data_IF_401564326749
#
_entry.id   IF_401564326749
#
_cell.length_a   1.000
_cell.length_b   1.000
_cell.length_c   1.000
_cell.angle_alpha   90.00
_cell.angle_beta   90.00
_cell.angle_gamma   90.00
#
_symmetry.space_group_name_H-M   'P 1'
#
loop_
_entity.id
_entity.type
_entity.pdbx_description
1 polymer ?
#
# COMPACT_ATOMS: atom_id res chain seq x y z
N UNK A 1 14.87 -15.30 -1.11
CA UNK A 1 13.87 -14.07 -1.47
C UNK A 1 12.63 -14.12 -0.95
N UNK A 2 12.39 -13.50 -0.26
CA UNK A 2 11.00 -13.70 0.91
C UNK A 2 10.32 -12.43 -0.93
N UNK A 3 9.25 -13.70 -1.14
CA UNK A 3 8.34 -12.69 -2.33
C UNK A 3 7.57 -11.75 -1.04
N UNK A 4 7.05 -11.23 -1.58
CA UNK A 4 6.03 -10.25 -1.33
C UNK A 4 4.76 -10.68 -1.29
N UNK A 5 4.40 -11.17 -0.10
CA UNK A 5 2.90 -11.99 -0.36
C UNK A 5 1.56 -10.83 -0.07
N UNK A 6 0.51 -10.89 -0.69
CA UNK A 6 -0.61 -10.32 -0.66
C UNK A 6 -0.98 -10.80 0.45
N UNK A 7 -1.33 -9.62 1.68
CA UNK A 7 -2.20 -10.00 2.71
C UNK A 7 -3.29 -8.87 3.26
N UNK A 8 -4.21 -9.49 4.37
CA UNK A 8 -5.36 -8.52 4.60
C UNK A 8 -5.00 -7.52 4.76
N UNK A 9 -5.32 -6.48 4.18
CA UNK A 9 -5.26 -5.10 4.16
C UNK A 9 -6.44 -3.86 4.28
N UNK A 10 -6.03 -2.80 4.72
CA UNK A 10 -6.91 -1.39 4.36
C UNK A 10 -6.65 -0.56 4.16
N UNK A 11 -6.96 0.31 3.17
CA UNK A 11 -6.55 1.91 2.53
C UNK A 11 -7.87 2.87 3.03
N UNK A 12 -7.24 3.84 3.22
CA UNK A 12 -8.39 4.35 3.52
C UNK A 12 -10.16 3.94 4.16
N UNK A 13 -9.93 3.04 5.00
CA UNK A 13 -10.57 2.44 5.35
C UNK A 13 -11.79 1.31 4.21
N UNK A 14 -11.03 1.35 2.88
CA UNK A 14 -11.16 0.47 2.29
C UNK A 14 -10.88 -1.12 2.41
N UNK A 15 -11.53 -2.12 2.59
CA UNK A 15 -11.27 -3.46 2.70
C UNK A 15 -10.49 -4.31 1.53
N UNK A 16 -8.97 -4.47 1.42
CA UNK A 16 -8.50 -5.13 0.31
C UNK A 16 -7.33 -6.24 0.96
N UNK A 17 -6.60 -6.45 -0.04
CA UNK A 17 -5.00 -7.11 -0.09
C UNK A 17 -4.00 -6.10 -0.09
N UNK A 18 -3.12 -5.94 0.41
CA UNK A 18 -1.94 -5.31 -0.02
C UNK A 18 -0.51 -5.60 0.84
N UNK A 19 0.49 -4.65 0.93
CA UNK A 19 1.94 -5.00 1.39
C UNK A 19 2.08 -3.57 0.83
N UNK A 20 3.10 -3.05 2.23
CA UNK A 20 4.17 -2.54 2.06
C UNK A 20 5.78 -2.96 2.22
N UNK A 21 6.87 -2.27 1.33
CA UNK A 21 8.21 -2.59 1.01
C UNK A 21 9.29 -1.59 0.70
N UNK A 22 10.41 -1.74 1.27
CA UNK A 22 11.22 -0.84 1.43
C UNK A 22 12.36 -0.95 -0.04
N UNK A 23 12.75 0.05 -0.28
CA UNK A 23 13.28 0.70 -1.47
C UNK A 23 14.22 1.57 -1.38
N UNK A 24 15.24 0.88 -1.24
CA UNK A 24 16.09 2.22 -1.37
C UNK A 24 16.44 2.66 -2.52
N UNK A 25 16.51 4.17 -1.39
CA UNK A 25 16.62 5.66 -2.57
C UNK A 25 18.47 5.98 -2.50
N UNK A 26 18.41 7.29 -2.87
CA UNK A 26 20.04 7.97 -2.84
C UNK A 26 20.08 9.13 -1.15
N UNK A 27 18.68 9.14 -0.86
CA UNK A 27 18.41 9.25 0.23
C UNK A 27 17.82 8.65 1.21
N UNK A 28 18.31 7.60 1.40
CA UNK A 28 18.10 6.58 1.90
C UNK A 28 16.71 5.37 2.08
N UNK A 29 16.63 4.75 3.00
CA UNK A 29 15.43 3.78 2.36
C UNK A 29 14.01 4.43 2.76
N UNK A 30 13.19 4.86 1.33
CA UNK A 30 11.65 4.58 1.51
C UNK A 30 10.97 3.35 1.64
N UNK A 31 9.69 3.71 1.76
CA UNK A 31 8.51 2.46 1.53
C UNK A 31 7.46 2.79 0.73
N UNK A 32 7.09 1.33 -0.01
CA UNK A 32 6.15 1.87 -1.12
C UNK A 32 5.70 0.53 -1.21
N UNK A 33 3.85 0.29 -1.87
CA UNK A 33 3.07 -0.40 -1.56
C UNK A 33 2.50 -1.08 -2.59
N UNK A 34 1.44 -1.56 -2.26
CA UNK A 34 0.35 -2.10 -3.59
C UNK A 34 -0.42 -2.51 -2.58
N UNK A 35 -1.77 -2.45 -3.08
CA UNK A 35 -2.68 -2.37 -2.62
C UNK A 35 -4.20 -3.17 -3.79
N UNK A 36 -4.73 -3.91 -3.03
CA UNK A 36 -6.08 -4.72 -4.52
C UNK A 36 -7.25 -4.55 -3.43
N UNK A 37 -8.03 -3.62 -4.01
CA UNK A 37 -9.28 -3.36 -3.42
C UNK A 37 -10.43 -4.61 -3.34
N UNK A 38 -11.08 -5.00 -2.19
CA UNK A 38 -11.91 -6.05 -2.81
C UNK A 38 -13.25 -5.99 -3.45
N UNK A 39 -13.44 -7.17 -4.05
CA UNK A 39 -14.88 -7.01 -5.38
C UNK A 39 -15.77 -5.87 -5.23
N UNK A 40 -15.92 -4.81 -6.46
CA UNK A 40 -16.73 -3.51 -6.65
C UNK A 40 -16.29 -2.39 -5.63
N UNK A 41 -15.19 -2.23 -4.68
CA UNK A 41 -14.58 -1.39 -4.62
C UNK A 41 -14.15 -0.35 -5.34
N UNK A 42 -14.73 0.74 -5.16
CA UNK A 42 -13.97 1.94 -6.31
C UNK A 42 -12.72 2.56 -5.52
N UNK A 43 -11.70 3.14 -5.65
CA UNK A 43 -10.11 3.62 -5.63
C UNK A 43 -10.00 4.93 -5.79
N UNK A 44 -10.80 5.52 -7.42
CA UNK A 44 -10.98 6.46 -8.02
C UNK A 44 -11.12 8.18 -7.29
N UNK A 45 -11.35 7.78 -5.80
CA UNK A 45 -11.17 9.09 -4.97
C UNK A 45 -10.17 9.11 -3.95
N UNK A 46 -9.57 8.12 -4.07
CA UNK A 46 -7.99 8.04 -3.49
C UNK A 46 -6.78 8.62 -3.69
N UNK A 47 -6.63 8.72 -5.23
CA UNK A 47 -5.18 9.82 -5.68
C UNK A 47 -5.12 10.77 -5.47
N UNK A 48 -4.21 11.31 -5.17
CA UNK A 48 -3.83 12.44 -4.53
C UNK A 48 -4.43 13.41 -3.15
N UNK A 49 -4.88 12.15 -2.09
CA UNK A 49 -5.18 12.23 -0.99
C UNK A 49 -3.59 12.04 -0.21
N UNK A 50 -3.23 13.11 0.06
CA UNK A 50 -2.10 13.17 0.89
C UNK A 50 -2.41 12.62 2.45
N UNK A 51 -3.09 11.82 2.96
CA UNK A 51 -3.91 11.49 3.77
C UNK A 51 -4.23 10.20 4.12
N UNK A 52 -4.02 9.71 3.39
CA UNK A 52 -4.93 8.05 2.79
C UNK A 52 -4.03 7.25 3.97
N UNK A 53 -4.79 6.70 4.70
CA UNK A 53 -4.19 5.53 5.98
C UNK A 53 -3.80 3.98 5.19
N UNK A 54 -2.68 3.50 5.51
CA UNK A 54 -2.56 2.05 4.68
C UNK A 54 -2.35 1.18 6.50
N UNK A 55 -3.43 0.14 6.11
CA UNK A 55 -2.99 -0.89 7.52
C UNK A 55 -3.14 -1.92 6.73
N UNK A 56 -1.81 -2.55 7.48
CA UNK A 56 -1.42 -3.89 7.02
C UNK A 56 0.19 -4.50 7.12
N UNK A 57 0.20 -5.34 6.46
CA UNK A 57 1.56 -5.90 6.42
C UNK A 57 2.67 -4.77 5.61
N UNK A 58 4.17 -4.35 6.43
CA UNK A 58 5.53 -3.67 6.08
C UNK A 58 6.49 -5.16 6.35
N UNK A 59 6.68 -5.16 5.26
CA UNK A 59 8.13 -5.88 5.06
C UNK A 59 9.33 -4.83 5.27
N UNK A 60 9.95 -5.41 5.83
CA UNK A 60 11.58 -5.10 6.13
C UNK A 60 12.68 -5.53 6.33
N UNK A 61 13.71 -5.26 5.83
CA UNK A 61 14.94 -6.07 4.95
C UNK A 61 15.11 -7.41 5.71
N UNK A 62 14.79 -7.76 7.31
CA UNK A 62 14.71 -8.68 7.81
C UNK A 62 13.78 -9.56 8.93
N UNK A 63 12.63 -8.90 8.87
CA UNK A 63 11.40 -9.02 9.05
C UNK A 63 10.17 -8.72 8.38
N UNK A 64 8.97 -9.22 9.11
CA UNK A 64 7.30 -7.82 8.47
C UNK A 64 6.86 -7.38 10.03
N UNK A 65 5.96 -6.97 9.94
CA UNK A 65 5.29 -6.15 11.46
C UNK A 65 4.19 -5.61 10.11
N UNK A 66 2.67 -5.91 11.32
CA UNK A 66 1.35 -5.22 10.65
C UNK A 66 1.47 -3.85 11.41
N UNK A 67 1.31 -3.05 10.17
CA UNK A 67 1.39 -1.72 10.92
C UNK A 67 0.05 -0.62 10.40
N UNK A 68 0.15 0.48 10.70
CA UNK A 68 -0.57 1.72 10.03
C UNK A 68 -0.01 2.85 10.01
N UNK A 69 0.19 3.65 8.70
CA UNK A 69 1.23 3.56 8.24
C UNK A 69 0.11 5.24 7.77
N UNK A 70 0.74 6.49 7.22
CA UNK A 70 0.27 7.36 6.41
C UNK A 70 0.81 6.90 5.23
N UNK A 71 -0.37 7.30 4.23
CA UNK A 71 0.04 7.15 2.63
C UNK A 71 0.18 7.88 1.35
N UNK A 72 0.81 8.27 0.63
CA UNK A 72 -0.11 9.02 -0.92
C UNK A 72 -0.12 8.06 -1.39
N UNK A 73 -0.96 8.05 -2.44
CA UNK A 73 -1.52 7.16 -3.43
C UNK A 73 -0.92 7.87 -4.88
N UNK A 74 -0.10 7.30 -5.19
CA UNK A 74 0.85 7.41 -6.31
C UNK A 74 -0.24 7.50 -7.84
N UNK A 75 -0.87 5.94 -7.51
CA UNK A 75 -1.98 5.78 -8.73
C UNK A 75 -2.89 4.86 -8.38
N UNK A 76 -3.68 4.73 -9.34
CA UNK A 76 -4.68 4.19 -9.52
C UNK A 76 -5.16 3.43 -10.54
N UNK A 77 -5.39 2.06 -10.88
CA UNK A 77 -5.30 1.71 -11.80
C UNK A 77 -6.80 0.27 -12.18
N UNK A 78 -7.53 0.62 -12.59
CA UNK A 78 -9.00 -0.56 -12.56
C UNK A 78 -8.45 -2.07 -13.57
N UNK A 79 -8.20 -3.17 -12.58
CA UNK A 79 -7.66 -4.43 -13.00
C UNK A 79 -8.90 -5.39 -13.05
N UNK A 80 -8.49 -6.56 -13.83
CA UNK A 80 -9.67 -7.95 -14.18
C UNK A 80 -10.49 -8.20 -12.82
N UNK A 81 -9.80 -8.04 -10.93
CA UNK A 81 -10.27 -8.12 -9.96
C UNK A 81 -10.62 -7.38 -9.26
N UNK A 82 -11.15 -5.81 -9.68
CA UNK A 82 -11.27 -4.38 -9.00
C UNK A 82 -10.56 -3.34 -9.27
N UNK A 83 -9.82 -2.74 -8.22
CA UNK A 83 -8.76 -1.98 -8.50
C UNK A 83 -7.65 -1.65 -7.50
N UNK A 84 -6.32 -1.42 -8.25
CA UNK A 84 -5.05 -1.39 -7.74
C UNK A 84 -4.88 0.15 -7.57
N UNK A 85 -3.96 0.08 -6.07
CA UNK A 85 -3.33 1.57 -5.62
C UNK A 85 -2.07 0.99 -5.51
N UNK A 86 -1.32 2.23 -5.83
CA UNK A 86 0.07 1.69 -5.85
C UNK A 86 0.47 3.13 -4.62
N UNK A 87 1.34 3.32 -3.85
CA UNK A 87 1.14 4.02 -2.97
C UNK A 87 2.73 4.48 -2.35
N UNK A 88 2.98 5.89 -1.75
CA UNK A 88 4.53 5.75 -1.29
C UNK A 88 3.79 5.78 0.32
N UNK A 89 4.80 5.50 1.73
CA UNK A 89 4.57 5.76 2.60
C UNK A 89 5.21 6.70 2.94
N UNK A 90 4.25 8.02 3.50
CA UNK A 90 5.29 9.24 4.03
C UNK A 90 5.81 8.99 5.48
N UNK A 91 7.04 9.67 5.41
CA UNK A 91 7.57 9.36 6.81
C UNK A 91 7.25 9.91 8.11
N UNK A 92 7.21 9.45 9.15
CA UNK A 92 6.70 9.76 10.29
C UNK A 92 7.08 10.05 10.90
#
# INVERSE_FOLDING_TARGET
MALYELQNATLGGIPGEGYAYPVDTYKGTVYRGVFFAGNDADLDGLPGRDDATFEGTVYLKTSERTDEVPVDVTNVVNVAVGSRADFDVLDS
#
